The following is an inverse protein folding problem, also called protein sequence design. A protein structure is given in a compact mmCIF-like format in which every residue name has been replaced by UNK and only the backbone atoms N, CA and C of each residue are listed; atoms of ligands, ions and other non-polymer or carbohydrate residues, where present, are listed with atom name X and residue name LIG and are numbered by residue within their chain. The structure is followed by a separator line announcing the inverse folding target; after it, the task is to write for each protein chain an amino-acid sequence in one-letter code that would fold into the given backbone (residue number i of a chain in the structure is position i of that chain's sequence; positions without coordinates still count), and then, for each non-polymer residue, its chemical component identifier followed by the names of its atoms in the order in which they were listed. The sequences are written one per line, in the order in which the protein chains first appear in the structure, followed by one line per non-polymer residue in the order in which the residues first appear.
data_IF_824204926996
#
_entry.id   IF_824204926996
#
_cell.length_a   1.000
_cell.length_b   1.000
_cell.length_c   1.000
_cell.angle_alpha   90.00
_cell.angle_beta   90.00
_cell.angle_gamma   90.00
#
_symmetry.space_group_name_H-M   'P 1'
#
loop_
_entity.id
_entity.type
_entity.pdbx_description
1 polymer ?
#
# COMPACT_ATOMS: atom_id res chain seq x y z
N UNK A 1 34.04 -18.08 68.61
CA UNK A 1 33.53 -18.95 66.94
C UNK A 1 32.49 -18.24 66.47
N UNK A 2 32.85 -17.02 65.60
CA UNK A 2 31.77 -16.71 64.61
C UNK A 2 32.19 -17.15 63.27
N UNK A 3 30.87 -17.84 62.08
CA UNK A 3 31.17 -18.12 60.93
C UNK A 3 30.09 -17.10 60.66
N UNK A 4 31.10 -15.84 59.13
CA UNK A 4 30.37 -14.87 59.00
C UNK A 4 29.95 -15.72 57.26
N UNK A 5 29.09 -15.85 57.11
CA UNK A 5 28.54 -16.31 55.69
C UNK A 5 28.06 -15.06 55.06
N UNK A 6 28.57 -14.88 53.92
CA UNK A 6 28.09 -14.16 52.58
C UNK A 6 27.76 -14.47 52.10
N UNK A 7 26.41 -13.68 51.65
CA UNK A 7 26.08 -14.08 50.50
C UNK A 7 25.83 -13.40 49.42
N UNK A 8 26.32 -13.55 47.96
CA UNK A 8 26.47 -13.00 46.78
C UNK A 8 25.32 -12.68 46.12
N UNK A 9 24.86 -11.49 46.04
CA UNK A 9 23.68 -10.77 45.46
C UNK A 9 24.10 -10.82 43.87
N UNK A 10 23.20 -11.70 43.18
CA UNK A 10 23.28 -11.73 41.56
C UNK A 10 22.22 -10.88 40.85
N UNK A 11 22.48 -9.69 40.65
CA UNK A 11 21.69 -8.62 39.56
C UNK A 11 21.93 -9.39 37.98
N UNK A 12 20.79 -10.69 37.49
CA UNK A 12 21.32 -10.97 36.74
C UNK A 12 20.37 -10.20 35.56
N UNK A 13 20.76 -9.14 35.34
CA UNK A 13 19.90 -8.03 34.03
C UNK A 13 19.77 -9.23 32.84
N UNK A 14 18.51 -9.47 33.20
CA UNK A 14 18.17 -10.34 31.57
C UNK A 14 17.84 -9.46 30.45
N UNK A 15 18.95 -9.38 29.49
CA UNK A 15 19.14 -8.69 28.42
C UNK A 15 17.86 -9.48 27.26
N UNK A 16 16.96 -8.99 27.47
CA UNK A 16 15.54 -8.83 26.02
C UNK A 16 16.28 -8.63 25.09
N UNK A 17 17.12 -9.60 24.27
CA UNK A 17 17.14 -9.65 23.22
C UNK A 17 15.98 -9.51 22.17
N UNK A 18 15.67 -8.11 21.88
CA UNK A 18 15.21 -7.76 20.23
C UNK A 18 15.40 -8.94 19.27
N UNK A 19 14.61 -10.34 19.09
CA UNK A 19 14.91 -10.46 17.82
C UNK A 19 14.83 -9.66 16.79
N UNK A 20 16.15 -9.41 16.10
CA UNK A 20 16.04 -8.69 14.69
C UNK A 20 15.44 -9.71 13.92
N UNK A 21 14.47 -9.12 12.87
CA UNK A 21 14.33 -10.21 12.02
C UNK A 21 15.47 -10.66 10.87
N UNK A 22 16.08 -11.38 10.65
CA UNK A 22 16.89 -12.27 9.83
C UNK A 22 16.66 -12.05 8.56
N UNK A 23 16.72 -10.71 8.27
CA UNK A 23 17.01 -9.90 6.71
C UNK A 23 17.97 -9.18 6.44
N UNK A 24 18.99 -10.06 6.80
CA UNK A 24 20.55 -9.50 6.25
C UNK A 24 20.86 -9.25 5.15
N UNK A 25 20.46 -9.49 3.97
CA UNK A 25 20.37 -8.98 2.45
C UNK A 25 19.41 -7.61 2.23
N UNK A 26 20.53 -6.31 1.56
CA UNK A 26 19.53 -5.03 1.52
C UNK A 26 18.86 -5.40 0.31
N UNK A 27 17.37 -4.76 1.20
CA UNK A 27 16.44 -4.88 0.33
C UNK A 27 16.47 -4.20 -0.53
N UNK A 28 17.06 -2.80 -1.06
CA UNK A 28 17.49 -2.64 -2.05
C UNK A 28 17.89 -3.28 -3.32
N UNK A 29 19.05 -3.82 -2.96
CA UNK A 29 19.55 -4.75 -3.96
C UNK A 29 19.08 -6.28 -4.35
N UNK A 30 18.04 -6.75 -3.53
CA UNK A 30 16.88 -7.75 -3.71
C UNK A 30 16.05 -6.76 -4.85
N UNK A 31 15.30 -5.76 -4.26
CA UNK A 31 14.84 -4.90 -5.63
C UNK A 31 15.63 -5.71 -7.04
N UNK A 32 16.61 -4.76 -7.29
CA UNK A 32 17.80 -5.02 -8.30
C UNK A 32 18.52 -6.11 -8.97
N UNK A 33 17.78 -7.50 -8.31
CA UNK A 33 18.42 -8.52 -8.40
C UNK A 33 17.66 -8.56 -9.93
N UNK A 34 18.53 -9.64 -11.01
CA UNK A 34 18.03 -9.74 -12.29
C UNK A 34 17.02 -10.54 -12.59
N UNK A 35 16.70 -11.59 -11.40
CA UNK A 35 15.31 -12.47 -11.63
C UNK A 35 13.91 -11.78 -11.15
N UNK A 36 14.04 -11.03 -10.21
CA UNK A 36 13.56 -9.73 -9.77
C UNK A 36 12.89 -8.78 -10.75
N UNK A 37 14.06 -8.02 -11.51
CA UNK A 37 14.00 -7.28 -12.26
C UNK A 37 12.92 -8.19 -13.54
N UNK A 38 13.34 -9.51 -13.96
CA UNK A 38 12.60 -10.13 -15.21
C UNK A 38 11.39 -10.79 -14.64
N UNK A 39 11.11 -11.28 -13.34
CA UNK A 39 9.67 -11.41 -13.31
C UNK A 39 9.33 -10.38 -13.80
N UNK A 40 8.99 -9.05 -12.50
CA UNK A 40 8.80 -7.29 -12.62
C UNK A 40 8.27 -7.19 -14.05
N UNK A 41 9.34 -7.27 -15.18
CA UNK A 41 9.18 -7.06 -16.58
C UNK A 41 7.87 -8.09 -17.15
N UNK A 42 8.01 -9.50 -16.74
CA UNK A 42 6.96 -10.44 -17.33
C UNK A 42 5.50 -9.81 -16.56
N UNK A 43 5.61 -9.45 -15.35
CA UNK A 43 4.33 -8.56 -14.66
C UNK A 43 3.55 -7.59 -15.75
N UNK A 44 4.80 -6.50 -15.83
CA UNK A 44 4.67 -5.32 -16.38
C UNK A 44 3.84 -5.63 -17.80
N UNK A 45 4.99 -6.39 -18.66
CA UNK A 45 4.11 -6.67 -20.17
C UNK A 45 3.20 -7.56 -20.32
N UNK A 46 2.43 -8.66 -19.59
CA UNK A 46 1.22 -9.27 -19.41
C UNK A 46 0.08 -7.84 -19.53
N UNK A 47 0.45 -7.13 -18.34
CA UNK A 47 -0.84 -6.05 -18.70
C UNK A 47 -0.93 -5.32 -19.86
N UNK A 48 -0.38 -5.23 -20.76
CA UNK A 48 -0.34 -4.10 -21.71
C UNK A 48 -0.52 -2.86 -21.59
N UNK A 49 -0.10 -2.04 -20.68
CA UNK A 49 -0.58 -0.81 -20.10
C UNK A 49 -0.18 -0.18 -21.52
N UNK A 50 -0.66 1.31 -21.31
CA UNK A 50 -0.51 2.44 -22.48
C UNK A 50 0.92 2.95 -22.47
N UNK A 51 1.54 3.24 -23.33
CA UNK A 51 2.96 4.30 -22.76
C UNK A 51 2.64 6.06 -21.60
N UNK A 52 3.84 5.86 -20.79
CA UNK A 52 3.88 7.08 -20.13
C UNK A 52 4.41 8.17 -20.72
N UNK A 53 4.85 9.13 -20.17
CA UNK A 53 4.72 10.56 -20.70
C UNK A 53 6.49 11.10 -21.48
N UNK A 54 6.98 9.43 -21.42
CA UNK A 54 7.86 9.17 -22.53
C UNK A 54 7.46 9.18 -23.89
N UNK A 55 6.55 8.46 -24.00
CA UNK A 55 5.81 7.93 -25.02
C UNK A 55 6.78 6.11 -25.61
N UNK A 56 6.80 5.73 -24.64
CA UNK A 56 8.14 4.63 -24.50
C UNK A 56 7.14 3.65 -24.60
N UNK A 57 6.40 2.58 -25.73
CA UNK A 57 5.53 1.26 -25.63
C UNK A 57 6.11 0.23 -24.66
N UNK A 58 5.24 -0.74 -24.27
CA UNK A 58 5.73 -2.21 -23.90
C UNK A 58 6.90 -2.69 -24.65
N UNK A 59 6.70 -2.82 -26.11
CA UNK A 59 6.96 -3.32 -27.39
C UNK A 59 8.67 -2.70 -27.17
N UNK A 60 9.21 -1.65 -26.79
CA UNK A 60 9.66 -0.98 -27.17
C UNK A 60 10.56 -1.20 -26.07
N UNK A 61 10.62 -1.20 -24.90
CA UNK A 61 11.18 -1.78 -23.84
C UNK A 61 12.58 -2.74 -23.82
N UNK A 62 12.03 -3.53 -23.98
CA UNK A 62 13.46 -4.71 -24.29
C UNK A 62 14.59 -4.47 -25.38
N UNK A 63 14.22 -3.44 -26.20
CA UNK A 63 15.39 -3.02 -27.29
C UNK A 63 15.97 -2.05 -26.16
N UNK A 64 15.32 -0.60 -25.66
CA UNK A 64 15.82 0.05 -25.07
C UNK A 64 16.72 -0.44 -23.75
N UNK A 65 16.32 -1.30 -23.14
CA UNK A 65 16.99 -2.01 -22.05
C UNK A 65 18.48 -2.46 -22.39
N UNK A 66 18.31 -3.18 -23.94
CA UNK A 66 19.86 -4.14 -24.21
C UNK A 66 20.16 -3.03 -25.02
N UNK A 67 20.26 -1.81 -25.10
CA UNK A 67 21.45 -0.62 -25.62
C UNK A 67 22.27 -0.11 -24.27
N UNK A 68 21.81 -0.96 -23.58
CA UNK A 68 22.82 -0.73 -22.00
C UNK A 68 21.93 0.85 -21.69
N UNK A 69 20.49 1.15 -21.78
CA UNK A 69 19.99 2.39 -20.80
C UNK A 69 19.58 1.25 -19.50
N UNK A 70 19.01 0.18 -19.32
CA UNK A 70 18.71 -0.56 -17.70
C UNK A 70 20.11 -0.44 -17.40
N UNK A 71 21.48 -0.95 -17.93
CA UNK A 71 22.56 -0.95 -16.99
C UNK A 71 22.44 0.85 -16.23
N UNK A 72 22.48 1.87 -16.97
CA UNK A 72 22.46 3.47 -16.91
C UNK A 72 21.72 3.37 -15.60
N UNK A 73 19.82 2.89 -15.72
CA UNK A 73 18.90 2.91 -15.07
C UNK A 73 19.60 2.71 -13.40
N UNK A 74 20.12 0.95 -13.40
CA UNK A 74 20.39 0.33 -12.30
C UNK A 74 21.67 0.83 -11.39
N UNK A 75 22.53 1.62 -12.32
CA UNK A 75 23.49 2.47 -11.67
C UNK A 75 23.33 3.83 -10.78
N UNK A 76 22.15 4.29 -11.66
CA UNK A 76 21.48 5.76 -11.12
C UNK A 76 20.98 5.58 -9.79
N UNK A 77 19.87 4.30 -9.86
CA UNK A 77 19.26 3.36 -8.79
C UNK A 77 20.34 3.29 -7.45
N UNK A 78 21.47 3.07 -7.46
CA UNK A 78 22.49 2.52 -6.57
C UNK A 78 22.79 3.53 -6.16
N UNK A 79 23.23 4.69 -6.76
CA UNK A 79 23.81 6.13 -6.70
C UNK A 79 23.14 6.94 -5.61
N UNK A 80 21.62 6.62 -5.99
CA UNK A 80 20.62 7.49 -5.43
C UNK A 80 20.32 8.80 -6.53
N UNK A 81 20.82 8.53 -7.82
CA UNK A 81 20.68 9.68 -9.18
C UNK A 81 19.48 9.33 -9.76
N UNK A 82 18.71 8.13 -9.34
CA UNK A 82 17.09 8.10 -10.48
C UNK A 82 16.28 9.01 -9.89
N UNK A 83 15.96 9.60 -10.59
CA UNK A 83 14.72 10.39 -10.57
C UNK A 83 13.06 9.63 -11.26
N UNK A 84 12.61 9.31 -10.59
CA UNK A 84 10.91 8.43 -11.20
C UNK A 84 10.49 9.80 -12.35
N UNK A 85 9.71 9.40 -13.17
CA UNK A 85 9.24 10.51 -13.96
C UNK A 85 7.80 10.70 -13.36
N UNK A 86 7.40 11.93 -13.70
CA UNK A 86 6.14 12.28 -13.55
C UNK A 86 5.37 11.58 -14.30
N UNK A 87 3.93 10.74 -13.75
CA UNK A 87 2.47 10.01 -14.46
C UNK A 87 2.30 11.06 -15.51
N UNK A 88 1.90 10.12 -16.68
CA UNK A 88 0.80 11.16 -17.66
C UNK A 88 -0.71 10.69 -17.19
N UNK A 89 -1.08 11.50 -16.32
CA UNK A 89 -2.42 11.85 -16.40
C UNK A 89 -3.50 11.54 -17.15
N UNK A 90 -4.92 10.54 -17.30
CA UNK A 90 -5.76 10.37 -18.14
C UNK A 90 -6.61 9.75 -17.28
N UNK A 91 -8.00 10.94 -18.07
CA UNK A 91 -9.27 10.68 -17.49
C UNK A 91 -10.14 9.77 -17.50
N UNK A 92 -10.30 8.54 -17.00
CA UNK A 92 -11.73 7.50 -17.56
C UNK A 92 -13.44 7.60 -17.45
N UNK A 93 -14.25 7.70 -18.18
CA UNK A 93 -15.18 7.47 -17.37
C UNK A 93 -15.84 6.85 -16.50
N UNK A 94 -16.86 7.63 -15.51
CA UNK A 94 -16.98 5.75 -14.55
C UNK A 94 -18.43 5.81 -14.83
N UNK A 95 -18.84 4.22 -14.83
CA UNK A 95 -20.43 4.15 -15.00
C UNK A 95 -21.75 5.50 -14.35
N UNK A 96 -21.05 5.63 -13.38
CA UNK A 96 -21.76 6.78 -12.41
C UNK A 96 -21.45 8.07 -13.17
N UNK A 97 -21.33 8.39 -13.86
CA UNK A 97 -21.49 9.52 -14.94
C UNK A 97 -19.96 10.61 -14.69
N UNK A 98 -19.37 9.81 -13.57
CA UNK A 98 -17.71 10.57 -13.01
C UNK A 98 -16.91 10.34 -13.71
N UNK A 99 -15.86 10.91 -13.61
CA UNK A 99 -14.68 10.85 -13.83
C UNK A 99 -13.60 10.31 -13.11
N UNK A 100 -12.73 9.58 -13.60
CA UNK A 100 -11.53 8.75 -13.11
C UNK A 100 -10.52 9.29 -13.45
N UNK A 101 -9.40 9.62 -12.57
CA UNK A 101 -8.00 10.17 -12.84
C UNK A 101 -7.04 9.07 -12.86
N UNK A 102 -6.18 8.35 -13.67
CA UNK A 102 -5.30 7.63 -13.62
C UNK A 102 -4.21 7.85 -13.74
N UNK A 103 -3.34 7.62 -13.66
CA UNK A 103 -1.57 8.01 -13.37
C UNK A 103 -0.87 6.85 -14.16
N UNK A 104 -0.62 7.37 -15.42
CA UNK A 104 0.42 6.10 -16.76
C UNK A 104 1.87 6.52 -16.06
N UNK A 105 2.40 5.80 -14.87
CA UNK A 105 3.99 5.90 -15.27
C UNK A 105 4.69 5.75 -16.57
N UNK A 106 5.62 5.99 -16.41
CA UNK A 106 6.65 5.16 -18.07
C UNK A 106 6.91 3.79 -17.66
N UNK A 107 7.50 2.63 -18.53
CA UNK A 107 6.83 1.19 -18.71
C UNK A 107 8.39 1.15 -17.90
N UNK A 108 9.68 2.59 -17.49
CA UNK A 108 10.67 1.95 -17.11
C UNK A 108 10.47 1.87 -15.19
N UNK A 109 9.63 3.10 -14.67
CA UNK A 109 9.06 3.02 -13.14
C UNK A 109 8.02 2.27 -13.22
N UNK A 110 7.27 1.61 -14.39
CA UNK A 110 6.33 0.50 -14.17
C UNK A 110 6.91 -0.78 -13.63
N UNK A 111 8.11 -1.21 -14.22
CA UNK A 111 8.89 -1.65 -13.93
C UNK A 111 9.81 -1.81 -12.47
N UNK A 112 10.24 -0.63 -12.28
CA UNK A 112 11.39 -0.48 -10.86
C UNK A 112 10.05 -0.87 -9.78
N UNK A 113 8.29 -0.30 -9.76
CA UNK A 113 7.40 -0.12 -9.09
C UNK A 113 7.16 -1.82 -8.58
N UNK A 114 7.08 -2.42 -9.63
CA UNK A 114 6.58 -3.72 -9.52
C UNK A 114 7.67 -4.71 -9.15
N UNK A 115 9.15 -4.24 -9.34
CA UNK A 115 10.14 -5.13 -8.20
C UNK A 115 10.15 -4.79 -6.98
N UNK A 116 9.71 -3.40 -6.79
CA UNK A 116 9.26 -3.28 -5.31
C UNK A 116 8.66 -3.68 -4.83
N UNK A 117 6.99 -3.88 -5.36
CA UNK A 117 5.97 -4.29 -4.95
C UNK A 117 6.40 -5.95 -4.38
N UNK A 118 7.35 -6.56 -5.28
CA UNK A 118 7.42 -7.78 -4.99
C UNK A 118 8.67 -8.40 -4.00
N UNK A 119 9.12 -7.49 -3.55
CA UNK A 119 10.01 -7.54 -2.27
C UNK A 119 9.34 -7.77 -1.15
N UNK A 120 8.77 -6.21 -1.16
CA UNK A 120 7.87 -5.70 -0.16
C UNK A 120 6.22 -6.60 0.56
N UNK A 121 5.68 -6.85 -0.98
CA UNK A 121 4.34 -8.07 -0.41
C UNK A 121 4.80 -8.99 0.53
N UNK A 122 6.21 -9.66 0.72
CA UNK A 122 6.34 -10.93 1.66
C UNK A 122 5.86 -10.31 2.74
N UNK A 123 7.10 -9.04 3.09
CA UNK A 123 7.12 -8.21 4.23
C UNK A 123 5.46 -7.62 5.34
N UNK A 124 4.77 -6.97 4.10
CA UNK A 124 3.94 -6.78 4.92
C UNK A 124 2.43 -7.72 5.05
N UNK A 125 2.13 -8.11 3.76
CA UNK A 125 1.20 -9.35 3.29
C UNK A 125 0.04 -9.94 4.75
N UNK A 126 1.77 -10.95 5.30
CA UNK A 126 1.22 -11.72 6.60
C UNK A 126 0.52 -10.81 7.65
N UNK A 127 0.87 -9.55 7.80
CA UNK A 127 0.55 -9.04 8.65
C UNK A 127 -0.57 -8.12 8.59
N UNK A 128 -1.49 -8.34 7.39
CA UNK A 128 -2.63 -7.50 6.82
C UNK A 128 -3.71 -8.75 7.80
N UNK A 129 -4.81 -7.96 8.53
CA UNK A 129 -5.84 -8.68 8.27
C UNK A 129 -6.55 -10.01 7.42
N UNK A 130 -6.73 -10.72 8.12
CA UNK A 130 -7.48 -11.78 7.48
C UNK A 130 -9.21 -11.42 6.61
N UNK A 131 -9.73 -10.08 7.31
CA UNK A 131 -10.66 -9.82 6.17
C UNK A 131 -10.58 -8.66 5.37
N UNK A 132 -9.14 -8.22 5.09
CA UNK A 132 -8.54 -7.54 3.70
C UNK A 132 -8.33 -8.51 2.58
N UNK A 133 -8.92 -8.01 1.74
CA UNK A 133 -9.16 -9.01 0.27
C UNK A 133 -8.55 -8.52 -1.08
N UNK A 134 -8.51 -7.33 -0.92
CA UNK A 134 -8.30 -6.70 -2.37
C UNK A 134 -6.49 -6.26 -2.58
N UNK A 135 -6.12 -6.47 -3.76
CA UNK A 135 -5.03 -6.18 -3.96
C UNK A 135 -4.24 -7.20 -3.26
N UNK A 136 -4.20 -8.51 -2.82
CA UNK A 136 -3.71 -9.08 -2.15
C UNK A 136 -3.07 -10.52 -3.06
N UNK A 137 -2.12 -11.07 -2.71
CA UNK A 137 -1.82 -12.54 -3.31
C UNK A 137 -2.91 -13.62 -2.55
N UNK A 138 -3.01 -14.36 -3.37
CA UNK A 138 -4.06 -15.44 -3.30
C UNK A 138 -6.06 -14.82 -2.47
N UNK A 139 -6.25 -13.70 -2.98
CA UNK A 139 -7.09 -13.12 -2.19
C UNK A 139 -7.93 -12.62 -3.55
N UNK A 140 -9.46 -12.19 -3.21
CA UNK A 140 -10.07 -12.01 -4.71
C UNK A 140 -11.51 -11.46 -3.87
N UNK A 141 -12.30 -10.49 -4.77
CA UNK A 141 -13.58 -10.38 -4.78
C UNK A 141 -14.49 -11.14 -3.79
N UNK A 142 -14.59 -12.37 -4.62
CA UNK A 142 -15.57 -13.61 -4.70
C UNK A 142 -15.47 -13.91 -2.73
N UNK A 143 -14.36 -14.44 -2.20
CA UNK A 143 -14.14 -14.31 -0.70
C UNK A 143 -14.00 -13.07 0.18
N UNK A 144 -14.11 -11.90 -0.36
CA UNK A 144 -14.97 -10.98 0.11
C UNK A 144 -16.19 -11.08 0.52
N UNK A 145 -17.23 -11.11 -0.65
CA UNK A 145 -18.15 -11.35 -0.46
C UNK A 145 -18.67 -12.51 0.21
N UNK A 146 -18.28 -13.89 0.11
CA UNK A 146 -18.59 -14.45 0.83
C UNK A 146 -18.17 -14.94 2.44
N UNK A 147 -17.42 -13.72 3.10
CA UNK A 147 -16.72 -13.46 4.16
C UNK A 147 -18.33 -12.47 4.58
N UNK A 148 -18.70 -11.21 3.62
CA UNK A 148 -20.28 -10.64 3.88
C UNK A 148 -21.26 -11.37 4.51
N UNK A 149 -21.31 -13.01 3.26
CA UNK A 149 -22.49 -13.74 3.51
C UNK A 149 -22.29 -14.52 4.93
N UNK A 150 -21.18 -14.85 5.41
CA UNK A 150 -20.63 -15.54 6.62
C UNK A 150 -21.55 -14.60 7.77
N UNK A 151 -20.99 -13.36 7.86
CA UNK A 151 -21.71 -12.50 8.61
C UNK A 151 -22.63 -12.01 9.12
N UNK A 152 -23.60 -12.22 7.95
CA UNK A 152 -25.23 -11.86 7.83
C UNK A 152 -25.87 -13.23 8.32
N UNK A 153 -25.31 -14.05 8.03
CA UNK A 153 -25.66 -15.78 8.70
C UNK A 153 -25.35 -15.07 9.99
N UNK A 154 -24.93 -15.37 10.69
CA UNK A 154 -24.64 -14.66 12.37
C UNK A 154 -25.40 -13.96 12.56
N UNK A 155 -26.39 -13.57 12.20
CA UNK A 155 -27.45 -12.89 12.75
C UNK A 155 -26.94 -11.18 12.35
N UNK A 156 -26.06 -10.41 11.82
CA UNK A 156 -25.62 -9.16 11.33
C UNK A 156 -26.70 -8.82 10.27
N UNK A 157 -27.75 -8.32 10.36
CA UNK A 157 -28.83 -7.63 9.73
C UNK A 157 -28.78 -6.62 8.72
N UNK A 158 -27.66 -5.64 9.21
CA UNK A 158 -27.33 -4.63 9.00
C UNK A 158 -25.69 -4.16 8.29
N UNK A 159 -25.55 -3.57 7.40
CA UNK A 159 -24.46 -3.19 6.46
C UNK A 159 -24.08 -1.95 6.82
N UNK A 160 -23.05 -1.48 7.43
CA UNK A 160 -22.72 -0.22 7.76
C UNK A 160 -21.23 0.27 6.01
N UNK A 161 -21.86 0.47 5.16
CA UNK A 161 -20.82 0.75 3.79
C UNK A 161 -20.25 2.10 4.21
N UNK A 162 -19.07 1.64 4.12
CA UNK A 162 -18.00 3.50 3.84
C UNK A 162 -17.26 3.64 2.58
N UNK A 163 -17.74 4.65 2.23
CA UNK A 163 -16.62 4.66 0.69
C UNK A 163 -15.48 5.95 1.52
N UNK A 164 -14.57 6.14 0.68
CA UNK A 164 -13.64 7.38 1.01
C UNK A 164 -13.49 8.18 -0.09
N UNK A 165 -13.73 9.55 0.13
CA UNK A 165 -13.78 10.34 -0.86
C UNK A 165 -12.33 10.25 -1.41
N UNK A 166 -11.99 10.21 -2.51
CA UNK A 166 -11.08 9.99 -3.23
C UNK A 166 -9.89 9.51 -2.36
N UNK A 167 -9.78 8.49 -2.30
CA UNK A 167 -8.77 7.57 -1.40
C UNK A 167 -7.24 7.90 -1.87
N UNK A 168 -7.87 7.51 -3.35
CA UNK A 168 -5.69 7.27 -3.64
C UNK A 168 -5.28 9.00 -3.84
N UNK A 169 -6.09 9.30 -4.16
CA UNK A 169 -5.60 10.93 -3.80
C UNK A 169 -5.46 12.31 -2.80
N UNK A 170 -5.38 11.33 -1.65
CA UNK A 170 -5.34 12.19 -0.44
C UNK A 170 -4.69 11.10 0.19
N UNK A 171 -4.15 10.17 0.33
CA UNK A 171 -3.09 9.54 0.91
C UNK A 171 -1.96 10.57 1.66
N UNK A 172 -2.12 10.58 2.79
CA UNK A 172 -0.87 11.55 3.29
C UNK A 172 0.28 11.08 2.84
N UNK A 173 1.75 11.46 2.89
CA UNK A 173 2.55 11.01 2.58
C UNK A 173 3.42 10.60 3.63
N UNK A 174 3.17 11.41 4.66
CA UNK A 174 4.36 11.17 5.76
C UNK A 174 3.70 10.51 6.81
N UNK A 175 2.43 10.23 6.74
CA UNK A 175 1.82 8.67 7.43
C UNK A 175 2.24 7.67 7.14
N UNK A 176 1.98 7.70 5.61
CA UNK A 176 2.83 6.07 4.98
C UNK A 176 4.06 5.76 5.11
N UNK A 177 4.67 7.26 4.54
CA UNK A 177 6.51 6.92 4.51
C UNK A 177 6.56 5.85 6.33
N UNK A 178 5.99 6.77 7.30
CA UNK A 178 6.42 6.29 8.95
C UNK A 178 6.09 4.76 8.60
N UNK A 179 4.33 4.44 8.09
CA UNK A 179 4.40 2.76 8.30
C UNK A 179 5.41 2.20 7.74
N UNK A 180 5.69 2.39 6.17
CA UNK A 180 6.89 1.76 5.60
C UNK A 180 8.45 1.66 6.36
N UNK A 181 8.46 2.94 6.99
CA UNK A 181 10.30 3.04 8.23
C UNK A 181 9.61 2.15 9.29
N UNK A 182 8.23 1.77 9.69
CA UNK A 182 8.72 0.78 10.83
C UNK A 182 8.35 -0.48 10.50
N UNK A 183 8.61 -0.89 9.38
CA UNK A 183 9.14 -2.58 9.16
C UNK A 183 10.10 -2.36 8.14
N UNK A 184 9.96 -1.26 7.77
CA UNK A 184 11.69 -1.37 5.93
C UNK A 184 12.98 -0.35 6.56
N UNK A 185 13.76 -1.08 7.02
CA UNK A 185 15.36 -0.69 7.70
C UNK A 185 16.28 -0.10 6.53
N UNK A 186 15.76 0.62 5.40
CA UNK A 186 16.59 0.05 3.91
C UNK A 186 16.19 1.86 3.62
N UNK A 187 16.77 2.96 4.12
CA UNK A 187 17.20 4.34 3.61
C UNK A 187 16.70 4.55 2.26
N UNK A 188 17.68 4.05 1.51
CA UNK A 188 17.59 3.95 0.18
C UNK A 188 16.24 3.34 -0.38
N UNK A 189 15.75 2.49 -0.27
CA UNK A 189 14.34 2.12 -0.82
C UNK A 189 13.70 3.07 -0.55
N UNK A 190 13.20 3.53 0.84
CA UNK A 190 12.20 4.51 1.26
C UNK A 190 12.77 5.75 0.75
N UNK A 191 13.62 6.37 0.55
CA UNK A 191 14.31 7.33 0.17
C UNK A 191 13.19 7.72 -1.55
N UNK A 192 13.59 6.21 -2.20
CA UNK A 192 13.02 5.81 -4.21
C UNK A 192 11.87 5.92 -4.04
N UNK A 193 11.15 5.19 -2.48
CA UNK A 193 9.41 5.12 -2.57
C UNK A 193 8.84 6.82 -2.46
N UNK A 194 9.57 7.88 -1.37
CA UNK A 194 9.28 8.83 -1.18
C UNK A 194 9.16 9.78 -2.85
N UNK A 195 10.44 9.21 -3.59
CA UNK A 195 10.60 10.01 -4.80
C UNK A 195 9.19 9.57 -5.31
N UNK A 196 8.94 8.53 -5.52
CA UNK A 196 7.58 7.71 -6.70
C UNK A 196 6.22 8.60 -6.02
N UNK A 197 6.30 8.84 -4.76
CA UNK A 197 5.16 9.60 -4.09
C UNK A 197 5.26 10.95 -4.84
N UNK A 198 6.53 11.58 -4.51
CA UNK A 198 6.10 13.19 -4.98
C UNK A 198 6.48 13.60 -6.19
N UNK A 199 7.03 11.97 -7.21
CA UNK A 199 6.99 12.61 -9.10
C UNK A 199 5.85 13.48 -9.90
N UNK A 200 4.70 13.43 -8.93
CA UNK A 200 3.86 14.70 -9.43
C UNK A 200 3.09 13.93 -11.08
N UNK A 201 2.56 14.87 -11.73
CA UNK A 201 1.92 14.24 -13.07
C UNK A 201 1.70 15.42 -14.08
N UNK A 202 1.54 14.75 -15.29
CA UNK A 202 1.41 15.83 -16.29
C UNK A 202 0.03 15.36 -16.68
N UNK A 203 -0.86 17.06 -16.45
CA UNK A 203 -1.80 16.72 -17.44
C UNK A 203 -1.85 18.33 -17.99
N UNK A 204 -2.22 18.31 -19.41
CA UNK A 204 -2.34 19.41 -20.38
C UNK A 204 -1.17 20.00 -20.56
N UNK A 205 -0.06 19.69 -20.92
CA UNK A 205 1.32 19.76 -21.10
C UNK A 205 1.88 20.08 -19.54
N UNK A 206 1.29 20.34 -18.51
CA UNK A 206 1.99 21.30 -17.14
C UNK A 206 2.07 19.93 -16.72
N UNK A 207 3.48 20.37 -15.69
CA UNK A 207 3.77 19.57 -14.42
C UNK A 207 3.04 19.51 -13.47
N UNK A 208 2.78 19.10 -12.51
CA UNK A 208 2.57 19.56 -11.06
C UNK A 208 2.69 18.52 -9.95
N UNK A 209 3.58 18.89 -8.95
CA UNK A 209 3.68 18.37 -8.22
C UNK A 209 2.90 17.46 -7.02
N UNK A 210 2.76 16.78 -6.34
CA UNK A 210 1.85 15.85 -5.71
C UNK A 210 2.92 15.86 -4.51
N UNK A 211 1.69 16.41 -3.12
CA UNK A 211 1.97 16.78 -2.16
C UNK A 211 1.43 15.91 -1.11
N UNK A 212 0.07 15.14 -1.91
CA UNK A 212 -0.70 13.91 -0.87
C UNK A 212 -0.83 13.30 -2.55
N UNK A 213 -1.77 11.78 -1.52
CA UNK A 213 -2.15 10.78 -2.65
C UNK A 213 -0.68 9.46 -3.34
N UNK A 214 -0.98 8.58 -3.42
CA UNK A 214 -0.65 7.80 -4.39
C UNK A 214 -1.02 7.40 -5.78
N UNK A 215 -0.23 7.44 -7.04
CA UNK A 215 -1.20 7.75 -8.36
C UNK A 215 -1.49 6.15 -8.57
N UNK A 216 -3.36 6.61 -9.19
CA UNK A 216 -3.74 4.98 -9.15
C UNK A 216 -3.27 5.09 -10.71
N UNK A 217 -2.32 3.38 -10.70
CA UNK A 217 -2.30 3.10 -11.94
C UNK A 217 -0.68 2.64 -12.18
N UNK A 218 -0.20 2.88 -10.53
CA UNK A 218 1.15 2.22 -10.55
C UNK A 218 1.38 1.21 -9.97
N UNK A 219 2.03 -0.17 -10.41
CA UNK A 219 2.09 -1.70 -10.35
C UNK A 219 2.58 -1.26 -8.22
N UNK A 220 2.74 -0.10 -7.71
CA UNK A 220 3.34 -0.53 -6.23
C UNK A 220 1.87 -0.01 -5.54
N UNK A 221 0.84 1.02 -6.31
CA UNK A 221 0.47 1.90 -5.75
C UNK A 221 -0.93 0.88 -4.81
N UNK A 222 -1.20 -0.56 -5.29
CA UNK A 222 -1.71 -1.34 -4.71
C UNK A 222 -1.71 -1.78 -3.57
N UNK A 223 -0.12 -1.76 -2.88
CA UNK A 223 0.55 -2.34 -1.70
C UNK A 223 0.48 -1.12 -0.89
N UNK A 224 0.90 -0.32 -1.33
CA UNK A 224 0.82 1.22 -0.40
C UNK A 224 -0.25 1.41 0.00
N UNK A 225 -1.70 1.08 -0.96
CA UNK A 225 -2.64 1.50 -0.19
C UNK A 225 -3.46 0.39 1.03
N UNK A 226 -2.75 -0.83 1.04
CA UNK A 226 -2.78 -1.87 2.11
C UNK A 226 -2.19 -1.65 3.63
N UNK A 227 -0.62 -1.08 3.39
CA UNK A 227 -0.08 -0.60 4.56
C UNK A 227 -0.94 0.76 4.77
N UNK A 228 -1.42 2.11 3.92
CA UNK A 228 -2.30 2.77 4.73
C UNK A 228 -3.17 2.64 5.42
N UNK A 229 -3.97 1.57 4.83
CA UNK A 229 -5.47 1.31 5.47
C UNK A 229 -4.73 0.00 6.77
N UNK A 230 -3.76 -0.66 6.76
CA UNK A 230 -3.60 -1.54 7.49
C UNK A 230 -4.33 -1.24 9.55
N UNK A 231 -4.04 -0.22 9.59
CA UNK A 231 -4.50 0.17 10.93
C UNK A 231 -5.73 0.29 11.13
N UNK A 232 -6.49 0.90 10.32
CA UNK A 232 -8.42 0.70 10.17
C UNK A 232 -8.35 -0.65 10.47
N UNK A 233 -7.81 -1.72 9.61
CA UNK A 233 -8.12 -2.96 9.76
C UNK A 233 -8.12 -3.55 11.55
N UNK A 234 -6.81 -2.91 11.81
CA UNK A 234 -6.45 -3.50 12.99
C UNK A 234 -7.44 -3.06 13.97
N UNK A 235 -7.63 -1.65 14.49
CA UNK A 235 -8.66 -1.05 14.85
C UNK A 235 -10.52 -1.02 14.69
N UNK A 236 -10.85 -2.02 13.55
CA UNK A 236 -11.50 -2.77 13.77
C UNK A 236 -11.83 -4.38 14.25
N UNK A 237 -10.92 -4.81 14.13
CA UNK A 237 -10.29 -5.98 15.20
C UNK A 237 -10.52 -5.86 16.71
N UNK A 238 -9.93 -4.92 16.84
CA UNK A 238 -9.45 -4.69 18.10
C UNK A 238 -10.18 -4.04 19.13
N UNK A 239 -11.99 -3.09 18.00
CA UNK A 239 -13.39 -2.92 18.51
C UNK A 239 -14.09 -4.33 18.43
N UNK A 240 -13.37 -5.25 18.22
CA UNK A 240 -14.25 -6.65 18.01
C UNK A 240 -15.52 -6.61 16.58
N UNK A 241 -15.33 -5.55 15.98
CA UNK A 241 -16.18 -5.28 14.73
C UNK A 241 -15.99 -6.76 13.64
N UNK A 242 -17.29 -6.81 13.03
CA UNK A 242 -17.40 -8.00 11.97
C UNK A 242 -17.07 -7.37 10.69
N UNK A 243 -16.01 -7.24 10.17
CA UNK A 243 -16.06 -6.26 8.34
C UNK A 243 -15.47 -7.21 7.56
N UNK A 244 -15.56 -6.65 6.45
CA UNK A 244 -14.84 -7.15 4.90
C UNK A 244 -14.35 -5.91 4.60
N UNK A 245 -13.12 -5.93 4.03
CA UNK A 245 -12.47 -4.89 3.51
C UNK A 245 -11.94 -5.48 1.76
N UNK A 246 -12.43 -4.71 0.61
CA UNK A 246 -11.85 -5.04 -0.75
C UNK A 246 -10.96 -3.21 -1.15
N UNK A 247 -9.98 -3.48 -1.05
CA UNK A 247 -9.20 -2.32 -1.14
C UNK A 247 -9.68 -1.04 -0.29
N UNK A 248 -10.42 -0.09 -0.90
CA UNK A 248 -10.71 1.27 -0.33
C UNK A 248 -11.95 1.05 0.24
N UNK A 249 -12.98 0.15 -0.13
CA UNK A 249 -14.30 -0.12 -0.38
C UNK A 249 -14.57 -1.18 1.03
N UNK A 250 -15.23 -0.87 1.67
CA UNK A 250 -15.26 -1.69 3.58
C UNK A 250 -16.76 -2.02 3.56
N UNK A 251 -16.97 -2.67 4.46
CA UNK A 251 -18.54 -3.19 5.03
C UNK A 251 -18.36 -3.60 6.27
N UNK A 252 -18.88 -3.06 7.46
CA UNK A 252 -18.89 -3.60 8.75
C UNK A 252 -20.14 -4.19 8.80
N UNK A 253 -20.74 -5.34 9.63
CA UNK A 253 -21.86 -5.67 10.10
C UNK A 253 -21.89 -5.42 10.71
N UNK A 254 -23.56 -5.27 11.33
CA UNK A 254 -23.90 -4.96 12.59
C UNK A 254 -25.34 -5.29 13.21
N UNK A 255 -25.58 -5.68 14.47
CA UNK A 255 -27.14 -6.27 14.78
C UNK A 255 -28.13 -5.55 15.02
N UNK A 256 -27.81 -3.90 14.73
CA UNK A 256 -29.18 -3.25 14.47
C UNK A 256 -28.67 -1.55 13.91
N UNK A 257 -29.28 -1.25 13.01
CA UNK A 257 -29.72 0.43 12.58
C UNK A 257 -28.76 1.08 13.59
N UNK A 258 -29.39 1.09 15.11
CA UNK A 258 -28.48 2.31 16.31
C UNK A 258 -27.06 1.95 16.07
N UNK A 259 -26.52 0.99 16.14
CA UNK A 259 -25.18 0.04 16.26
C UNK A 259 -24.22 0.43 14.91
N UNK A 260 -25.21 0.39 13.81
CA UNK A 260 -24.42 0.97 12.69
C UNK A 260 -24.25 2.44 12.44
N UNK A 261 -25.17 3.28 12.91
CA UNK A 261 -24.64 4.98 12.96
C UNK A 261 -23.92 4.91 13.66
N UNK A 262 -24.09 4.49 14.92
CA UNK A 262 -22.66 4.49 16.13
C UNK A 262 -21.29 4.08 15.53
N UNK A 263 -21.03 2.74 14.89
CA UNK A 263 -20.04 2.64 14.28
C UNK A 263 -19.78 3.66 13.11
N UNK A 264 -20.37 3.86 12.18
CA UNK A 264 -19.89 4.60 11.35
C UNK A 264 -19.60 5.97 11.09
N UNK A 265 -20.24 6.78 12.60
CA UNK A 265 -19.60 7.93 13.17
C UNK A 265 -18.35 8.01 14.11
N UNK A 266 -17.87 6.93 14.57
CA UNK A 266 -16.96 6.30 15.65
C UNK A 266 -15.81 5.85 14.58
N UNK A 267 -16.13 5.36 13.71
CA UNK A 267 -15.14 5.27 12.22
C UNK A 267 -14.87 6.53 11.35
N UNK A 268 -15.61 6.99 11.06
CA UNK A 268 -15.49 8.26 10.05
C UNK A 268 -14.59 9.37 11.14
N UNK A 269 -14.78 9.49 12.32
CA UNK A 269 -13.54 10.30 13.16
C UNK A 269 -11.93 9.45 13.60
N UNK A 270 -12.08 8.10 13.11
CA UNK A 270 -11.26 7.77 13.34
C UNK A 270 -9.87 7.62 12.09
N UNK A 271 -10.81 7.78 10.99
CA UNK A 271 -10.17 7.44 9.88
C UNK A 271 -9.76 9.16 9.31
N UNK A 272 -10.55 10.10 9.93
CA UNK A 272 -10.09 11.67 9.80
C UNK A 272 -9.04 12.32 10.99
N UNK A 273 -9.09 11.90 11.62
CA UNK A 273 -8.13 12.01 12.43
C UNK A 273 -6.66 11.09 12.94
N UNK A 274 -6.90 9.70 12.72
CA UNK A 274 -5.87 8.79 12.72
C UNK A 274 -4.85 8.48 11.61
N UNK A 275 -6.17 8.36 10.37
CA UNK A 275 -5.30 8.45 9.17
C UNK A 275 -5.10 9.92 8.14
N UNK A 276 -5.57 10.78 8.54
CA UNK A 276 -5.97 11.91 7.67
C UNK A 276 -6.87 11.66 6.35
N UNK A 277 -8.16 10.36 6.44
CA UNK A 277 -9.05 10.88 5.15
C UNK A 277 -9.86 10.70 5.32
N UNK A 278 -10.47 10.98 4.32
CA UNK A 278 -12.17 11.95 4.27
C UNK A 278 -12.98 10.27 4.19
N UNK A 279 -14.18 10.21 5.16
CA UNK A 279 -15.21 9.70 4.34
C UNK A 279 -16.41 10.34 3.26
N UNK A 280 -17.24 9.81 2.22
CA UNK A 280 -17.87 10.39 1.58
C UNK A 280 -19.14 10.43 1.92
N UNK A 281 -20.13 10.86 3.04
CA UNK A 281 -20.80 11.02 3.51
C UNK A 281 -22.23 10.37 2.25
N UNK A 282 -22.51 11.49 1.48
CA UNK A 282 -23.15 10.89 0.58
C UNK A 282 -23.70 9.05 0.17
N UNK A 283 -22.62 8.81 0.12
CA UNK A 283 -22.01 7.18 -0.66
C UNK A 283 -21.91 6.11 0.52
N UNK A 284 -22.02 6.13 2.17
CA UNK A 284 -21.58 6.09 3.18
C UNK A 284 -22.85 6.29 3.85
N UNK A 285 -23.18 5.04 3.93
CA UNK A 285 -24.53 4.75 4.84
C UNK A 285 -24.60 3.38 5.56
N UNK A 286 -25.85 3.00 6.19
CA UNK A 286 -26.49 1.91 6.69
C UNK A 286 -27.71 1.72 5.96
N UNK A 287 -27.37 0.10 5.64
CA UNK A 287 -28.30 -0.45 5.22
C UNK A 287 -28.78 -2.03 5.86
#
# INVERSE_FOLDING_TARGET
MHLNTCSPSGDDAIQRANPQPAFSQDLFEQVLQRDNILAAWHRVRANKGAPGVDGMTIEAFPAWARSGHWKRTATELRVGQYHPAPVRRVEIDKPDGGKRQLGIPTVTDRVIQQAIAQVLTPIFDPGFSDNSFGFRPHRNGQQAVKQVQRLIKQGRGFAVDVDLSKFFDRVNHDLLMSKLGAKINNKRLLSLIGQYLRAGFIANQQRQESREGVPQGGPLSPLLANIMLDPLDKELEKRGHAFARYADDFTILVRSRRAGERVLASISRYLQQRLKLVVNASKSHVV
#
